data_IF_635620904069
#
_entry.id   IF_635620904069
#
_cell.length_a   1.000
_cell.length_b   1.000
_cell.length_c   1.000
_cell.angle_alpha   90.00
_cell.angle_beta   90.00
_cell.angle_gamma   90.00
#
_symmetry.space_group_name_H-M   'P 1'
#
loop_
_entity.id
_entity.type
_entity.pdbx_description
1 polymer ?
#
# COMPACT_ATOMS: atom_id res chain seq x y z
N UNK A 1 24.07 -10.21 15.55
CA UNK A 1 24.91 -8.83 14.68
C UNK A 1 23.20 -8.27 14.08
N UNK A 2 22.32 -7.40 14.43
CA UNK A 2 21.68 -7.23 14.41
C UNK A 2 21.72 -6.11 12.73
N UNK A 3 20.86 -6.15 11.81
CA UNK A 3 20.92 -5.72 10.41
C UNK A 3 20.42 -3.99 11.09
N UNK A 4 20.68 -2.53 10.18
CA UNK A 4 19.91 -1.72 9.84
C UNK A 4 19.40 -1.76 9.27
N UNK A 5 18.19 -0.87 10.14
CA UNK A 5 17.07 -0.67 9.75
C UNK A 5 16.73 0.11 9.14
N UNK A 6 16.01 0.58 7.62
CA UNK A 6 15.34 1.96 6.60
C UNK A 6 14.32 2.22 7.05
N UNK A 7 13.86 3.30 7.09
CA UNK A 7 12.73 4.07 7.62
C UNK A 7 11.98 4.46 5.95
N UNK A 8 10.54 5.21 5.90
CA UNK A 8 10.31 5.81 4.38
C UNK A 8 11.08 6.76 3.77
N UNK A 9 11.59 7.44 5.28
CA UNK A 9 12.42 8.94 4.90
C UNK A 9 14.23 8.66 4.20
N UNK A 10 14.33 7.28 4.60
CA UNK A 10 15.71 6.93 4.36
C UNK A 10 15.82 6.54 2.70
N UNK A 11 14.90 6.10 1.99
CA UNK A 11 15.19 5.53 0.60
C UNK A 11 14.47 6.36 -0.16
N UNK A 12 13.94 6.39 -1.63
CA UNK A 12 13.38 6.76 -2.53
C UNK A 12 13.20 6.05 -3.85
N UNK A 13 12.50 5.67 -4.50
CA UNK A 13 12.14 4.69 -5.29
C UNK A 13 13.06 5.43 -6.83
N UNK A 14 13.65 4.14 -7.70
CA UNK A 14 14.27 5.04 -8.59
C UNK A 14 13.56 4.57 -10.18
N UNK A 15 13.43 6.14 -10.91
CA UNK A 15 12.31 5.96 -11.77
C UNK A 15 12.92 4.80 -12.69
N UNK A 16 11.97 3.93 -13.36
CA UNK A 16 12.19 2.76 -14.69
C UNK A 16 11.55 3.12 -16.13
N UNK A 17 11.99 2.66 -17.08
CA UNK A 17 11.05 2.65 -18.03
C UNK A 17 9.59 2.11 -17.96
N UNK A 18 8.66 3.07 -18.72
CA UNK A 18 6.97 2.00 -18.25
C UNK A 18 6.90 2.43 -19.33
N UNK A 19 5.54 1.66 -20.45
CA UNK A 19 4.97 1.48 -21.22
C UNK A 19 3.25 1.85 -20.65
N UNK A 20 3.21 1.76 -19.26
CA UNK A 20 1.40 1.40 -18.48
C UNK A 20 1.63 3.41 -18.27
N UNK A 21 0.38 4.02 -18.69
CA UNK A 21 -0.12 5.02 -18.23
C UNK A 21 -0.96 4.97 -16.67
N UNK A 22 -0.84 5.88 -15.93
CA UNK A 22 -0.77 5.62 -14.19
C UNK A 22 -2.34 5.53 -14.32
N UNK A 23 -3.34 5.89 -14.84
CA UNK A 23 -5.05 6.27 -14.85
C UNK A 23 -4.87 4.05 -15.23
N UNK A 24 -4.04 3.76 -15.81
CA UNK A 24 -4.70 2.34 -16.32
C UNK A 24 -4.29 1.05 -15.44
N UNK A 25 -3.00 1.56 -14.30
CA UNK A 25 -2.81 0.62 -13.41
C UNK A 25 -4.11 -0.03 -12.65
N UNK A 26 -4.25 -1.27 -12.44
CA UNK A 26 -4.87 -2.25 -11.34
C UNK A 26 -4.21 -1.87 -10.44
N UNK A 27 -4.64 -1.32 -9.43
CA UNK A 27 -4.40 -1.35 -7.75
C UNK A 27 -4.91 -2.28 -6.85
N UNK A 28 -5.81 -3.43 -7.50
CA UNK A 28 -6.28 -4.33 -6.95
C UNK A 28 -5.56 -5.16 -5.98
N UNK A 29 -5.71 -5.80 -4.72
CA UNK A 29 -5.03 -6.08 -4.29
C UNK A 29 -5.68 -7.50 -3.06
N UNK A 30 -4.90 -8.41 -2.80
CA UNK A 30 -5.74 -9.89 -1.80
C UNK A 30 -4.73 -8.51 -0.48
N UNK A 31 -5.60 -9.02 0.82
CA UNK A 31 -5.05 -8.39 2.48
C UNK A 31 -5.25 -10.44 2.93
N UNK A 32 -6.41 -10.84 2.27
CA UNK A 32 -6.52 -12.18 3.03
C UNK A 32 -6.60 -12.89 2.28
N UNK A 33 -6.68 -14.71 2.50
CA UNK A 33 -7.60 -15.68 1.37
C UNK A 33 -8.96 -15.33 2.01
N UNK A 34 -9.54 -14.94 0.69
CA UNK A 34 -10.78 -15.20 -0.17
C UNK A 34 -11.13 -13.39 0.24
N UNK A 35 -10.29 -12.41 0.51
CA UNK A 35 -10.59 -10.85 1.07
C UNK A 35 -9.49 -10.34 -0.40
N UNK A 36 -10.74 -9.71 -1.41
CA UNK A 36 -9.73 -8.79 -2.63
C UNK A 36 -10.08 -8.05 -2.19
N UNK A 37 -9.39 -7.09 -2.37
CA UNK A 37 -9.63 -5.28 -2.22
C UNK A 37 -9.15 -4.33 -3.94
N UNK A 38 -10.45 -3.62 -3.98
CA UNK A 38 -9.97 -2.74 -5.51
C UNK A 38 -8.99 -1.54 -5.11
N UNK A 39 -8.64 -1.41 -3.99
CA UNK A 39 -7.96 -0.37 -3.78
C UNK A 39 -7.02 -0.79 -2.66
N UNK A 40 -5.53 -0.61 -2.26
CA UNK A 40 -4.57 -0.96 -1.56
C UNK A 40 -4.98 -0.22 0.02
N UNK A 41 -6.14 0.12 0.23
CA UNK A 41 -6.27 0.89 1.78
C UNK A 41 -7.29 0.47 2.52
N UNK A 42 -6.63 0.26 3.92
CA UNK A 42 -7.57 -0.17 4.65
C UNK A 42 -7.50 1.20 5.88
N UNK A 43 -8.93 1.02 6.84
CA UNK A 43 -9.17 2.41 7.94
C UNK A 43 -8.28 1.62 9.03
N UNK A 44 -7.96 2.50 9.79
CA UNK A 44 -7.00 1.88 10.83
C UNK A 44 -8.35 1.58 12.12
N UNK A 45 -8.26 0.44 12.71
CA UNK A 45 -8.98 0.23 13.99
C UNK A 45 -8.96 0.51 15.00
N UNK A 46 -9.45 2.47 15.17
CA UNK A 46 -8.88 3.42 16.37
C UNK A 46 -10.57 4.21 16.38
N UNK A 47 -10.84 4.73 17.20
CA UNK A 47 -11.89 4.74 17.65
C UNK A 47 -12.15 6.18 17.42
N UNK A 48 -11.22 6.82 16.94
CA UNK A 48 -11.36 8.14 16.57
C UNK A 48 -11.41 8.10 14.77
N UNK A 49 -11.19 6.60 13.70
CA UNK A 49 -10.87 6.77 12.54
C UNK A 49 -12.13 5.64 12.21
N UNK A 50 -12.54 4.82 12.73
CA UNK A 50 -13.56 4.08 11.94
C UNK A 50 -14.53 3.78 12.99
N UNK A 51 -15.74 4.18 12.68
CA UNK A 51 -16.94 3.71 13.30
C UNK A 51 -17.70 3.03 11.91
N UNK A 52 -19.10 2.84 12.56
CA UNK A 52 -19.50 2.31 11.48
C UNK A 52 -20.33 2.93 10.46
N UNK A 53 -20.32 4.35 10.79
CA UNK A 53 -21.83 5.24 10.23
C UNK A 53 -20.59 6.17 9.06
#
# INVERSE_FOLDING_TARGET
MFREGLTFDDVLLVPGYSEVIPKDIDTSTRVAVGIDLQIPFLSAAMDTVTESE
#
